data_IF_912596346918
#
_entry.id   IF_912596346918
#
_cell.length_a   1.000
_cell.length_b   1.000
_cell.length_c   1.000
_cell.angle_alpha   90.00
_cell.angle_beta   90.00
_cell.angle_gamma   90.00
#
_symmetry.space_group_name_H-M   'P 1'
#
loop_
_entity.id
_entity.type
_entity.pdbx_description
1 polymer ?
#
# COMPACT_ATOMS: atom_id res chain seq x y z
N UNK A 1 13.54 8.90 -16.22
CA UNK A 1 12.98 8.68 -15.47
C UNK A 1 11.97 9.85 -14.81
N UNK A 2 10.36 9.79 -14.68
CA UNK A 2 9.41 10.79 -14.29
C UNK A 2 10.23 11.48 -12.68
N UNK A 3 10.77 10.72 -11.94
CA UNK A 3 10.96 11.13 -10.23
C UNK A 3 12.36 11.78 -10.28
N UNK A 4 13.16 12.03 -11.19
CA UNK A 4 14.88 12.22 -11.19
C UNK A 4 14.85 13.32 -10.48
N UNK A 5 15.31 14.04 -9.56
CA UNK A 5 15.89 14.94 -8.37
C UNK A 5 14.61 14.74 -7.53
N UNK A 6 14.03 14.23 -7.30
CA UNK A 6 13.42 13.54 -5.80
C UNK A 6 13.63 13.11 -4.85
N UNK A 7 14.04 13.90 -3.85
CA UNK A 7 14.87 12.80 -2.60
C UNK A 7 14.08 12.39 -1.77
N UNK A 8 14.30 11.59 -1.18
CA UNK A 8 12.79 10.58 -0.19
C UNK A 8 13.87 10.11 0.82
N UNK A 9 13.56 10.31 1.85
CA UNK A 9 13.68 10.04 3.27
C UNK A 9 12.62 8.80 3.56
N UNK A 10 13.17 7.22 3.86
CA UNK A 10 12.23 6.03 3.85
C UNK A 10 12.42 5.82 5.03
N UNK A 11 11.74 6.04 6.31
CA UNK A 11 12.22 5.18 7.66
C UNK A 11 11.68 3.54 7.60
N UNK A 12 12.42 2.46 8.16
CA UNK A 12 12.64 1.25 7.90
C UNK A 12 11.46 1.04 8.64
N UNK A 13 10.12 0.30 7.45
CA UNK A 13 9.58 -0.40 7.88
C UNK A 13 9.25 -2.01 7.00
N UNK A 14 7.74 -2.46 7.28
CA UNK A 14 7.44 -4.15 6.59
C UNK A 14 6.66 -3.59 5.37
N UNK A 15 6.97 -4.88 3.97
CA UNK A 15 5.96 -5.02 3.40
C UNK A 15 5.98 -3.81 2.31
N UNK A 16 4.67 -3.10 2.88
CA UNK A 16 3.77 -1.13 2.39
C UNK A 16 5.03 -0.52 2.41
N UNK A 17 5.89 -0.18 3.23
CA UNK A 17 6.66 0.67 3.12
C UNK A 17 8.08 0.81 1.88
N UNK A 18 8.66 -0.76 2.30
CA UNK A 18 9.09 -0.99 1.42
C UNK A 18 8.77 -0.80 -0.31
N UNK A 19 7.69 -0.93 -0.36
CA UNK A 19 7.53 -1.14 -1.62
C UNK A 19 6.96 0.48 -2.26
N UNK A 20 6.46 1.12 -1.80
CA UNK A 20 6.39 2.47 -1.55
C UNK A 20 7.19 3.15 -1.99
N UNK A 21 8.13 2.92 -1.63
CA UNK A 21 9.72 3.21 -1.54
C UNK A 21 10.65 2.74 -2.63
N UNK A 22 10.47 1.17 -3.11
CA UNK A 22 10.67 0.32 -4.56
C UNK A 22 10.41 1.22 -5.77
N UNK A 23 8.95 1.83 -5.71
CA UNK A 23 8.11 2.06 -6.86
C UNK A 23 8.68 3.45 -7.21
N UNK A 24 8.92 4.42 -5.76
CA UNK A 24 9.14 5.83 -5.84
C UNK A 24 11.47 5.76 -6.51
N UNK A 25 11.77 4.88 -6.05
CA UNK A 25 13.37 4.43 -7.14
C UNK A 25 13.03 3.81 -8.40
N UNK A 26 12.27 2.79 -8.48
CA UNK A 26 12.24 2.31 -10.08
C UNK A 26 11.58 3.61 -10.87
N UNK A 27 11.38 4.55 -10.53
CA UNK A 27 10.85 5.89 -11.39
C UNK A 27 11.75 6.93 -11.11
N UNK A 28 12.92 6.74 -10.83
CA UNK A 28 14.06 8.02 -10.56
C UNK A 28 14.10 8.58 -9.27
N UNK A 29 13.64 8.28 -8.08
CA UNK A 29 14.01 9.18 -7.10
C UNK A 29 14.68 8.85 -6.20
N UNK A 30 15.60 9.57 -5.55
CA UNK A 30 16.77 9.35 -4.27
C UNK A 30 16.36 8.91 -3.44
N UNK A 31 16.06 7.67 -3.17
CA UNK A 31 15.46 6.84 -2.31
C UNK A 31 16.91 6.72 -1.20
N UNK A 32 16.79 7.12 0.19
CA UNK A 32 17.59 6.71 1.66
C UNK A 32 16.61 6.32 2.38
N UNK A 33 17.05 4.79 2.46
CA UNK A 33 16.45 4.24 3.51
C UNK A 33 16.79 4.18 5.14
N UNK A 34 16.37 4.73 6.12
CA UNK A 34 16.53 4.69 7.37
C UNK A 34 16.42 3.35 7.98
N UNK A 35 17.48 2.76 8.52
CA UNK A 35 17.31 1.51 9.22
C UNK A 35 17.73 2.12 10.98
N UNK A 36 17.14 1.10 11.84
CA UNK A 36 17.68 1.04 13.16
C UNK A 36 18.47 0.09 13.45
N UNK A 37 19.46 0.78 14.76
CA UNK A 37 20.61 -0.44 14.82
C UNK A 37 20.13 -1.50 15.20
N UNK A 38 20.03 -2.98 14.75
CA UNK A 38 20.40 -4.22 15.25
C UNK A 38 19.28 -4.51 14.34
N UNK A 39 19.11 -3.86 13.08
CA UNK A 39 18.50 -4.57 12.03
C UNK A 39 19.34 -5.48 11.30
N UNK A 40 17.90 -6.59 10.94
CA UNK A 40 18.71 -7.72 9.84
C UNK A 40 18.80 -7.03 8.61
N UNK A 41 18.54 -5.61 7.83
CA UNK A 41 18.56 -5.66 6.92
C UNK A 41 17.24 -5.82 6.21
N UNK A 42 17.43 -5.57 5.13
CA UNK A 42 15.84 -5.99 3.75
C UNK A 42 15.85 -7.58 3.66
N UNK A 43 15.60 -8.03 3.97
CA UNK A 43 14.85 -9.66 3.63
C UNK A 43 14.25 -9.25 2.15
N UNK A 44 13.52 -9.18 2.16
CA UNK A 44 12.23 -9.04 1.00
C UNK A 44 13.11 -8.37 -0.51
N UNK A 45 13.96 -7.98 -0.74
CA UNK A 45 14.73 -7.68 -1.80
C UNK A 45 13.72 -6.43 -2.42
N UNK A 46 13.21 -5.25 -2.04
CA UNK A 46 12.28 -4.37 -2.04
C UNK A 46 13.08 -3.48 -1.90
N UNK A 47 14.28 -3.26 -1.21
CA UNK A 47 15.24 -2.23 -0.64
C UNK A 47 16.31 -2.06 -1.92
N UNK A 48 15.97 -2.47 -2.91
CA UNK A 48 16.74 -2.45 -4.45
C UNK A 48 16.94 -0.93 -4.86
N UNK A 49 17.79 -0.47 -5.55
CA UNK A 49 17.50 0.85 -5.72
C UNK A 49 17.60 1.80 -4.81
N UNK A 50 18.06 1.67 -3.74
CA UNK A 50 17.79 2.83 -2.20
C UNK A 50 19.19 2.96 -1.92
N UNK A 51 19.93 4.17 -0.82
CA UNK A 51 20.96 4.09 -0.72
C UNK A 51 20.40 3.89 0.73
N UNK A 52 21.41 3.29 1.73
CA UNK A 52 21.06 2.69 3.84
C UNK A 52 21.68 3.69 4.12
N UNK A 53 21.27 3.83 5.30
CA UNK A 53 22.25 5.08 6.46
C UNK A 53 21.34 3.98 7.63
N UNK A 54 22.21 3.58 8.73
CA UNK A 54 21.81 3.19 10.39
C UNK A 54 21.74 4.52 11.70
N UNK A 55 20.68 4.80 12.06
CA UNK A 55 19.94 5.75 12.74
C UNK A 55 19.28 5.78 14.22
N UNK A 56 19.90 5.55 15.32
CA UNK A 56 19.21 5.36 16.15
C UNK A 56 18.35 6.72 16.95
N UNK A 57 16.80 6.82 16.12
CA UNK A 57 16.00 7.93 17.00
C UNK A 57 16.05 8.05 18.16
N UNK A 58 16.37 6.71 19.00
CA UNK A 58 16.52 7.15 20.54
C UNK A 58 17.13 8.29 20.94
N UNK A 59 18.31 8.02 20.62
CA UNK A 59 19.40 9.40 20.72
C UNK A 59 19.02 10.95 20.09
N UNK A 60 19.01 12.02 21.10
CA UNK A 60 19.01 13.17 20.29
C UNK A 60 19.19 13.59 19.22
N UNK A 61 21.06 12.73 18.85
CA UNK A 61 21.65 13.23 17.41
C UNK A 61 20.82 12.25 16.65
N UNK A 62 20.64 11.31 16.79
CA UNK A 62 19.57 10.44 15.53
C UNK A 62 18.33 11.26 15.12
N UNK A 63 18.11 11.91 16.29
CA UNK A 63 16.37 12.50 15.64
C UNK A 63 17.09 13.74 14.72
N UNK A 64 18.29 14.60 15.35
CA UNK A 64 18.67 16.16 15.01
C UNK A 64 18.88 15.72 13.24
N UNK A 65 20.21 14.48 13.28
CA UNK A 65 20.41 14.32 11.99
C UNK A 65 19.27 13.57 10.69
N UNK A 66 18.22 12.84 11.52
CA UNK A 66 17.21 13.11 10.46
C UNK A 66 15.99 14.28 10.36
N UNK A 67 16.06 14.98 11.07
CA UNK A 67 15.74 16.49 10.95
C UNK A 67 16.32 17.12 9.95
N UNK A 68 17.90 17.14 9.86
CA UNK A 68 18.54 17.63 8.58
C UNK A 68 18.36 17.02 7.49
N UNK A 69 18.19 15.47 7.37
CA UNK A 69 17.69 15.02 6.21
C UNK A 69 16.57 15.82 5.80
N UNK A 70 15.54 15.60 6.74
CA UNK A 70 13.83 15.91 6.35
C UNK A 70 14.00 17.22 5.67
N UNK A 71 14.69 18.21 6.37
CA UNK A 71 14.86 19.80 5.76
C UNK A 71 15.43 19.99 4.51
N UNK A 72 15.85 19.06 3.94
CA UNK A 72 16.60 19.02 2.06
C UNK A 72 15.35 18.06 1.30
N UNK A 73 15.00 17.23 2.17
CA UNK A 73 14.00 15.95 1.30
C UNK A 73 12.96 16.58 0.84
N UNK A 74 12.08 16.35 -0.51
CA UNK A 74 11.24 16.19 -1.16
C UNK A 74 9.76 15.82 -0.21
N UNK A 75 10.16 14.61 0.25
CA UNK A 75 8.99 13.42 1.32
C UNK A 75 10.03 12.64 2.07
N UNK A 76 9.17 12.29 3.46
CA UNK A 76 9.46 11.75 4.49
C UNK A 76 8.43 10.58 4.24
N UNK A 77 9.07 9.16 4.02
CA UNK A 77 7.81 8.00 4.39
C UNK A 77 7.96 7.37 5.58
N UNK A 78 7.09 7.52 6.79
CA UNK A 78 7.19 6.51 8.00
C UNK A 78 6.14 5.93 7.90
N UNK A 79 6.21 4.63 8.26
CA UNK A 79 5.57 3.15 8.26
C UNK A 79 4.35 3.01 9.63
N UNK A 80 5.16 4.34 10.57
CA UNK A 80 4.53 3.70 12.36
C UNK A 80 3.57 4.35 12.65
N UNK A 81 3.24 3.49 13.52
CA UNK A 81 1.66 3.83 14.32
C UNK A 81 1.33 5.21 15.13
N UNK A 82 -0.09 5.94 14.96
CA UNK A 82 0.04 7.18 15.20
C UNK A 82 1.06 7.32 16.79
N UNK A 83 1.58 8.80 16.59
CA UNK A 83 1.94 8.91 18.20
C UNK A 83 3.27 8.31 18.43
N UNK A 84 4.02 7.73 17.20
CA UNK A 84 5.10 7.25 17.51
C UNK A 84 6.07 8.52 16.75
N UNK A 85 6.13 9.06 15.93
CA UNK A 85 6.37 10.06 15.50
C UNK A 85 6.61 11.50 16.14
N UNK A 86 5.52 11.79 17.04
CA UNK A 86 5.52 13.02 17.42
C UNK A 86 6.10 12.48 18.46
N UNK A 87 6.51 11.69 19.81
CA UNK A 87 7.33 10.96 20.87
C UNK A 87 8.34 11.24 20.24
N UNK A 88 9.17 11.08 18.97
CA UNK A 88 10.55 11.46 18.46
C UNK A 88 10.71 12.61 18.38
N UNK A 89 9.41 13.77 18.63
CA UNK A 89 9.66 15.28 18.12
C UNK A 89 9.62 15.07 16.44
N UNK A 90 9.51 14.54 16.17
CA UNK A 90 9.44 14.35 14.46
C UNK A 90 8.19 13.96 13.69
N UNK A 91 7.18 14.58 14.63
CA UNK A 91 5.45 14.63 13.57
C UNK A 91 5.33 15.84 12.59
N UNK A 92 5.03 15.85 11.53
CA UNK A 92 4.45 16.90 10.44
C UNK A 92 4.35 18.32 11.01
N UNK A 93 4.14 18.43 12.24
CA UNK A 93 3.83 19.96 12.98
C UNK A 93 5.43 20.50 13.24
N UNK A 94 6.24 19.48 13.69
CA UNK A 94 7.42 20.16 13.48
C UNK A 94 8.21 19.85 12.16
N UNK A 95 8.23 18.69 11.44
CA UNK A 95 9.06 19.21 10.00
C UNK A 95 8.66 19.78 9.47
N UNK A 96 7.22 19.95 9.18
CA UNK A 96 6.74 21.51 8.30
C UNK A 96 7.18 22.49 8.57
N UNK A 97 6.81 22.71 9.98
CA UNK A 97 7.51 24.07 10.16
C UNK A 97 9.05 24.23 9.42
N UNK A 98 10.30 23.48 9.76
CA UNK A 98 11.44 23.49 9.17
C UNK A 98 11.44 22.83 7.53
N UNK A 99 10.41 22.55 6.79
CA UNK A 99 10.75 22.70 5.58
C UNK A 99 9.03 22.34 5.09
N UNK A 100 8.35 23.38 5.10
CA UNK A 100 6.80 23.47 4.64
C UNK A 100 6.84 23.23 2.90
N UNK A 101 7.89 22.56 2.34
CA UNK A 101 7.46 22.13 1.02
C UNK A 101 7.19 20.55 1.13
N UNK A 102 7.44 19.96 2.52
CA UNK A 102 8.24 18.57 2.76
C UNK A 102 6.56 17.61 2.55
N UNK A 103 6.54 16.51 1.58
CA UNK A 103 5.63 15.68 1.54
C UNK A 103 5.70 15.00 2.52
N UNK A 104 5.00 15.01 4.09
CA UNK A 104 4.66 13.89 4.70
C UNK A 104 4.03 12.95 4.55
N UNK A 105 4.79 11.67 4.20
CA UNK A 105 3.70 10.26 3.98
C UNK A 105 3.69 9.49 4.96
N UNK A 106 2.52 9.03 5.76
CA UNK A 106 1.86 8.43 6.57
C UNK A 106 1.72 7.12 6.03
N UNK A 107 2.45 5.72 6.60
CA UNK A 107 1.77 4.85 5.50
C UNK A 107 1.22 3.80 6.94
N UNK A 108 0.01 3.67 7.40
CA UNK A 108 0.07 2.86 8.72
C UNK A 108 -1.37 1.73 8.22
N UNK A 109 -1.88 1.02 9.02
CA UNK A 109 -2.79 -0.26 8.84
C UNK A 109 -4.58 0.57 9.19
N UNK A 110 -4.75 1.18 10.11
CA UNK A 110 -5.91 1.95 10.75
C UNK A 110 -6.09 3.33 10.61
N UNK A 111 -4.84 4.20 9.83
CA UNK A 111 -5.29 5.76 9.47
C UNK A 111 -4.17 6.38 11.45
N UNK A 112 -4.19 7.18 11.03
CA UNK A 112 -3.93 8.39 11.90
C UNK A 112 -4.94 8.77 13.17
N UNK A 113 -5.61 8.14 12.80
CA UNK A 113 -7.48 8.82 13.76
C UNK A 113 -8.10 7.38 14.02
N UNK A 114 -9.04 7.71 15.28
CA UNK A 114 -10.73 6.88 15.32
C UNK A 114 -9.79 5.93 16.73
N UNK A 115 -10.99 5.30 16.87
CA UNK A 115 -10.46 4.20 17.87
C UNK A 115 -9.25 2.91 17.46
N UNK A 116 -8.84 2.43 16.37
CA UNK A 116 -7.99 1.73 16.21
C UNK A 116 -6.44 1.95 15.61
N UNK A 117 -6.63 3.55 15.57
CA UNK A 117 -5.19 4.11 14.90
C UNK A 117 -4.05 3.78 16.24
N UNK A 118 -3.90 3.03 17.06
CA UNK A 118 -3.19 2.72 18.15
C UNK A 118 -2.80 1.08 18.13
N UNK A 119 -3.55 0.59 17.81
CA UNK A 119 -3.96 -0.79 17.58
C UNK A 119 -3.34 -1.78 16.66
N UNK A 120 -2.18 -2.80 17.04
CA UNK A 120 -1.84 -3.67 16.37
C UNK A 120 -2.36 -4.70 15.11
N UNK A 121 -1.90 -5.18 13.87
CA UNK A 121 -2.61 -5.38 12.57
C UNK A 121 -1.72 -5.97 11.80
N UNK A 122 -1.94 -7.03 11.23
CA UNK A 122 -1.64 -6.99 9.59
C UNK A 122 -2.36 -6.78 8.39
N UNK A 123 -1.66 -7.04 7.24
CA UNK A 123 -3.04 -7.29 6.26
C UNK A 123 -4.29 -7.79 6.22
N UNK A 124 -4.17 -9.20 6.85
CA UNK A 124 -5.38 -9.52 7.15
C UNK A 124 -6.59 -9.19 7.86
N UNK A 125 -6.30 -8.61 8.92
CA UNK A 125 -6.93 -7.47 9.58
C UNK A 125 -7.46 -5.81 8.61
N UNK A 126 -6.87 -6.06 8.17
CA UNK A 126 -6.98 -4.52 7.57
C UNK A 126 -7.72 -4.36 6.35
N UNK A 127 -7.58 -5.78 5.51
CA UNK A 127 -8.62 -6.34 4.56
C UNK A 127 -9.68 -6.88 5.37
N UNK A 128 -9.87 -7.75 6.22
CA UNK A 128 -11.31 -7.94 7.33
C UNK A 128 -12.01 -6.41 7.19
N UNK A 129 -11.20 -5.77 7.94
CA UNK A 129 -12.08 -3.96 8.25
C UNK A 129 -12.42 -3.43 7.06
N UNK A 130 -11.77 -3.66 5.63
CA UNK A 130 -12.05 -3.06 4.39
C UNK A 130 -13.25 -3.74 3.63
N UNK A 131 -13.92 -4.98 4.76
CA UNK A 131 -14.90 -5.26 3.92
C UNK A 131 -14.65 -6.61 2.76
N UNK A 132 -13.56 -6.40 2.04
CA UNK A 132 -13.30 -7.01 1.15
C UNK A 132 -12.85 -8.37 1.33
N UNK A 133 -12.33 -8.59 2.51
CA UNK A 133 -11.94 -10.68 3.08
C UNK A 133 -13.60 -11.29 2.69
N UNK A 134 -14.57 -10.65 3.72
CA UNK A 134 -16.26 -11.06 3.40
C UNK A 134 -16.51 -11.75 2.04
N UNK A 135 -15.54 -11.11 0.71
CA UNK A 135 -16.16 -11.50 -0.45
C UNK A 135 -15.11 -12.74 -0.98
N UNK A 136 -13.75 -13.11 -0.46
CA UNK A 136 -13.14 -13.70 -0.69
C UNK A 136 -12.62 -14.98 -0.45
N UNK A 137 -13.28 -15.74 -1.04
CA UNK A 137 -12.74 -17.60 -1.24
C UNK A 137 -14.54 -18.43 -1.29
N UNK A 138 -14.50 -19.68 -0.92
CA UNK A 138 -15.79 -20.23 -1.65
C UNK A 138 -16.50 -20.92 -0.05
N UNK A 139 -17.99 -21.03 -0.36
CA UNK A 139 -18.60 -21.48 1.22
C UNK A 139 -18.50 -20.61 2.26
N UNK A 140 -17.98 -21.44 3.33
CA UNK A 140 -17.83 -21.26 4.85
C UNK A 140 -16.26 -20.86 5.08
N UNK A 141 -16.02 -21.09 4.05
CA UNK A 141 -14.07 -20.83 4.30
C UNK A 141 -13.91 -19.47 3.91
N UNK A 142 -13.09 -18.22 4.68
CA UNK A 142 -12.37 -17.32 4.07
C UNK A 142 -11.14 -17.67 4.13
N UNK A 143 -10.64 -16.73 2.57
CA UNK A 143 -9.38 -17.02 2.49
C UNK A 143 -8.59 -15.72 2.02
N UNK A 144 -7.35 -15.32 2.88
CA UNK A 144 -6.23 -13.87 3.04
C UNK A 144 -5.57 -14.27 1.56
N UNK A 145 -5.73 -13.19 0.52
CA UNK A 145 -4.76 -13.53 -0.60
C UNK A 145 -3.62 -12.97 -0.39
N UNK A 146 -2.97 -13.60 -0.13
CA UNK A 146 -1.35 -13.52 0.69
C UNK A 146 -1.44 -11.95 1.42
N UNK A 147 -0.91 -11.06 0.91
CA UNK A 147 -0.84 -9.75 1.53
C UNK A 147 -0.90 -8.52 0.22
N UNK A 148 -1.35 -9.14 -1.02
CA UNK A 148 -1.52 -8.49 -1.93
C UNK A 148 -1.96 -7.57 -1.80
N UNK A 149 -3.33 -7.63 -0.85
CA UNK A 149 -4.53 -6.53 -1.24
C UNK A 149 -4.35 -5.19 -0.58
N UNK A 150 -4.21 -5.64 1.12
CA UNK A 150 -3.99 -4.63 2.09
C UNK A 150 -2.69 -3.73 2.07
N UNK A 151 -1.39 -4.27 2.37
CA UNK A 151 0.06 -4.14 2.08
C UNK A 151 0.04 -2.85 1.05
N UNK A 152 -0.55 -4.21 0.03
CA UNK A 152 0.55 -3.42 -1.71
C UNK A 152 -0.53 -2.70 -1.80
N UNK A 153 -1.88 -3.20 -2.81
CA UNK A 153 -2.75 -2.60 -3.38
C UNK A 153 -3.58 -1.44 -2.38
N UNK A 154 -3.97 -1.56 -1.64
CA UNK A 154 -4.32 -0.33 -0.73
C UNK A 154 -3.72 0.38 0.23
N UNK A 155 -2.53 -0.59 0.14
CA UNK A 155 -1.19 0.40 1.44
C UNK A 155 -0.40 1.21 0.60
N UNK A 156 0.60 0.18 0.10
CA UNK A 156 1.85 1.19 -0.39
C UNK A 156 1.43 1.65 -2.05
N UNK A 157 0.84 1.06 -3.16
CA UNK A 157 0.37 2.02 -4.00
C UNK A 157 -0.31 3.10 -3.64
N UNK A 158 -1.11 2.99 -2.86
CA UNK A 158 -2.03 4.25 -2.76
C UNK A 158 -1.19 5.16 -1.38
N UNK A 159 -0.71 4.70 -1.09
CA UNK A 159 0.46 5.48 -0.46
C UNK A 159 1.41 6.43 -1.70
N UNK A 160 2.11 5.69 -2.62
CA UNK A 160 2.68 6.08 -3.79
C UNK A 160 1.97 7.05 -4.45
N UNK A 161 0.64 6.62 -4.51
CA UNK A 161 -0.26 7.76 -5.54
C UNK A 161 -0.49 9.17 -4.56
N UNK A 162 -0.13 9.01 -3.50
CA UNK A 162 -0.90 10.20 -2.78
C UNK A 162 0.67 11.02 -2.90
N UNK A 163 1.21 10.41 -2.50
CA UNK A 163 2.73 11.28 -3.29
C UNK A 163 3.05 11.81 -4.09
N UNK A 164 2.63 11.34 -5.52
CA UNK A 164 2.43 11.75 -6.24
C UNK A 164 1.65 12.56 -6.69
N UNK A 165 0.67 12.75 -6.32
CA UNK A 165 -0.50 13.75 -6.30
C UNK A 165 0.06 15.21 -5.47
N UNK A 166 0.65 14.88 -4.21
CA UNK A 166 1.14 16.04 -3.52
C UNK A 166 2.00 16.74 -4.66
N UNK A 167 3.65 15.66 -5.04
CA UNK A 167 4.34 15.99 -5.73
C UNK A 167 3.80 17.01 -6.98
N UNK A 168 2.88 16.77 -7.52
CA UNK A 168 2.21 17.62 -8.22
C UNK A 168 1.74 18.83 -7.87
N UNK A 169 0.45 18.45 -6.92
CA UNK A 169 -0.23 19.98 -6.41
C UNK A 169 0.43 20.71 -5.65
N UNK A 170 2.10 20.32 -5.03
CA UNK A 170 3.15 21.35 -5.00
C UNK A 170 3.91 22.44 -5.90
N UNK A 171 4.02 21.58 -7.37
CA UNK A 171 4.20 22.44 -8.50
C UNK A 171 3.40 23.77 -8.54
N UNK A 172 1.97 24.16 -8.27
CA UNK A 172 1.42 24.79 -8.44
C UNK A 172 1.34 25.80 -6.92
N UNK A 173 1.26 24.83 -5.37
CA UNK A 173 0.84 25.59 -4.60
C UNK A 173 2.39 26.30 -3.92
N UNK A 174 3.34 25.32 -3.86
CA UNK A 174 4.47 25.63 -4.03
C UNK A 174 4.97 25.18 -2.19
N UNK A 175 4.10 23.92 -1.82
CA UNK A 175 3.74 23.56 -0.49
C UNK A 175 3.66 22.32 -0.24
N UNK A 176 4.03 21.48 1.04
CA UNK A 176 3.92 20.61 1.24
C UNK A 176 2.67 20.35 1.74
N UNK A 177 2.94 18.90 2.16
CA UNK A 177 1.30 17.86 2.84
C UNK A 177 1.72 17.24 3.34
N UNK A 178 0.57 16.96 4.55
CA UNK A 178 0.80 15.40 4.81
C UNK A 178 -0.43 14.73 4.65
N UNK A 179 0.14 13.32 4.26
CA UNK A 179 -0.54 11.75 3.32
C UNK A 179 -0.78 11.04 4.29
N UNK A 180 -2.33 11.21 4.78
CA UNK A 180 -2.61 10.08 5.55
C UNK A 180 -2.88 8.66 4.97
N UNK A 181 -1.88 7.59 4.52
CA UNK A 181 -2.51 6.61 3.65
C UNK A 181 -2.74 5.50 4.50
N UNK A 182 -3.74 4.65 4.87
CA UNK A 182 -3.70 3.40 5.41
C UNK A 182 -4.78 2.28 4.35
N UNK A 183 -4.32 1.02 5.10
CA UNK A 183 -4.99 0.04 4.09
C UNK A 183 -6.15 -0.33 4.06
N UNK A 184 -6.85 -0.46 5.08
CA UNK A 184 -8.31 -0.36 5.51
C UNK A 184 -8.75 0.33 4.34
N UNK A 185 -8.62 2.08 4.35
CA UNK A 185 -9.82 2.76 3.22
C UNK A 185 -9.34 2.66 1.63
N UNK A 186 -8.03 2.58 1.92
CA UNK A 186 -7.08 2.46 0.55
C UNK A 186 -7.62 0.80 -0.02
N UNK A 187 -8.08 -0.25 0.75
CA UNK A 187 -8.37 -1.68 0.51
C UNK A 187 -9.65 -1.44 0.03
N UNK A 188 -10.54 -0.08 0.55
CA UNK A 188 -12.36 0.06 0.52
C UNK A 188 -12.11 0.61 -0.92
N UNK A 189 -11.41 1.44 -0.58
CA UNK A 189 -10.91 2.62 -2.20
C UNK A 189 -11.08 1.78 -3.54
N UNK A 190 -9.82 0.38 -3.40
CA UNK A 190 -9.87 -0.28 -4.50
C UNK A 190 -11.00 -1.08 -4.92
N UNK A 191 -11.56 -1.57 -4.23
CA UNK A 191 -12.65 -2.27 -4.47
C UNK A 191 -13.83 -1.68 -4.46
N UNK A 192 -13.58 -0.19 -4.61
CA UNK A 192 -14.88 0.51 -5.17
C UNK A 192 -16.06 -0.55 -6.51
N UNK A 193 -15.22 -0.95 -7.06
CA UNK A 193 -15.74 -1.62 -8.55
C UNK A 193 -16.93 -2.70 -7.68
N UNK A 194 -16.25 -3.44 -6.64
CA UNK A 194 -17.13 -4.55 -6.15
C UNK A 194 -18.55 -3.87 -5.26
N UNK A 195 -18.34 -2.79 -4.62
CA UNK A 195 -19.18 -2.13 -3.82
C UNK A 195 -20.46 -1.42 -4.87
N UNK A 196 -19.85 -0.62 -5.50
CA UNK A 196 -20.80 0.22 -6.56
C UNK A 196 -21.45 -0.63 -7.30
N UNK A 197 -21.38 -1.84 -7.82
CA UNK A 197 -21.72 -2.31 -8.85
C UNK A 197 -22.81 -3.75 -8.22
N UNK A 198 -22.92 -3.72 -6.93
CA UNK A 198 -23.53 -4.58 -5.81
C UNK A 198 -24.95 -4.09 -6.69
N UNK A 199 -25.50 -3.46 -5.97
CA UNK A 199 -26.62 -2.84 -7.16
C UNK A 199 -27.13 -3.33 -8.54
N UNK A 200 -26.07 -3.46 -9.44
CA UNK A 200 -26.19 -4.18 -10.48
C UNK A 200 -26.62 -5.61 -10.89
N UNK A 201 -26.56 -6.03 -9.43
CA UNK A 201 -26.54 -8.05 -9.52
C UNK A 201 -25.26 -8.49 -10.00
N UNK A 202 -24.40 -7.55 -9.79
CA UNK A 202 -22.74 -8.52 -9.90
C UNK A 202 -22.52 -8.70 -8.69
N UNK A 203 -23.08 -8.58 -7.13
CA UNK A 203 -22.54 -9.12 -6.55
C UNK A 203 -23.53 -9.51 -5.06
N UNK A 204 -24.63 -10.20 -6.02
CA UNK A 204 -26.23 -10.13 -4.70
C UNK A 204 -26.50 -11.47 -4.50
N UNK A 205 -25.42 -12.85 -4.94
CA UNK A 205 -25.38 -14.31 -4.44
C UNK A 205 -24.31 -14.36 -3.49
N UNK A 206 -24.43 -15.20 -2.30
CA UNK A 206 -23.78 -15.90 -1.72
C UNK A 206 -22.11 -15.67 -2.15
N UNK A 207 -21.13 -15.64 -1.65
CA UNK A 207 -19.34 -15.71 -1.61
C UNK A 207 -19.37 -16.65 -2.34
N UNK A 208 -18.52 -16.30 -3.43
CA UNK A 208 -18.13 -17.80 -4.56
C UNK A 208 -19.00 -18.44 -5.79
N UNK A 209 -20.46 -17.64 -5.58
CA UNK A 209 -21.74 -18.10 -6.36
C UNK A 209 -21.77 -16.52 -7.40
N UNK A 210 -20.86 -15.95 -7.30
CA UNK A 210 -21.08 -14.45 -8.30
C UNK A 210 -20.08 -14.44 -9.54
N UNK A 211 -20.19 -13.37 -10.51
CA UNK A 211 -19.73 -13.92 -11.50
C UNK A 211 -18.02 -13.28 -11.91
N UNK A 212 -17.83 -12.77 -10.82
CA UNK A 212 -16.19 -12.79 -10.72
C UNK A 212 -15.55 -13.23 -9.23
N UNK A 213 -16.23 -14.16 -8.75
CA UNK A 213 -15.33 -14.73 -7.31
C UNK A 213 -15.42 -16.33 -7.44
N UNK A 214 -15.54 -17.08 -8.78
CA UNK A 214 -15.56 -18.36 -9.28
C UNK A 214 -16.52 -18.71 -9.04
N UNK A 215 -17.89 -18.27 -9.12
CA UNK A 215 -19.10 -19.06 -9.01
C UNK A 215 -19.59 -19.38 -10.71
N UNK A 216 -19.07 -18.37 -11.82
CA UNK A 216 -19.39 -18.67 -13.05
C UNK A 216 -18.84 -19.58 -13.52
N UNK A 217 -18.87 -20.86 -14.02
CA UNK A 217 -18.32 -21.28 -15.13
C UNK A 217 -17.22 -20.66 -16.03
N UNK A 218 -17.73 -19.69 -16.43
CA UNK A 218 -17.01 -19.49 -17.45
C UNK A 218 -15.70 -17.99 -17.01
N UNK A 219 -15.81 -18.06 -15.46
CA UNK A 219 -15.01 -17.13 -14.73
C UNK A 219 -14.34 -17.71 -13.31
N UNK A 220 -13.50 -18.97 -14.23
CA UNK A 220 -13.42 -20.08 -12.68
C UNK A 220 -12.22 -20.44 -12.51
N UNK A 221 -11.30 -21.47 -12.33
CA UNK A 221 -10.23 -22.16 -12.67
C UNK A 221 -10.75 -24.03 -12.86
N UNK A 222 -10.33 -24.78 -13.65
CA UNK A 222 -10.45 -25.56 -14.27
C UNK A 222 -9.25 -27.20 -13.52
N UNK A 223 -9.57 -27.86 -13.26
CA UNK A 223 -8.38 -29.12 -13.19
C UNK A 223 -8.48 -30.19 -14.34
N UNK A 224 -6.80 -30.06 -14.76
CA UNK A 224 -6.95 -30.55 -15.81
C UNK A 224 -5.84 -32.11 -15.66
N UNK A 225 -6.01 -32.86 -16.99
CA UNK A 225 -5.41 -34.52 -16.79
C UNK A 225 -4.29 -34.42 -16.23
N UNK A 226 -3.35 -33.77 -16.31
CA UNK A 226 -1.94 -33.62 -15.36
C UNK A 226 -1.97 -33.15 -13.78
N UNK A 227 -3.01 -32.86 -13.48
CA UNK A 227 -3.49 -32.95 -12.34
C UNK A 227 -2.91 -30.73 -11.63
N UNK A 228 -2.69 -30.08 -12.99
CA UNK A 228 -2.60 -28.45 -13.12
C UNK A 228 -3.84 -28.05 -12.64
N UNK A 229 -3.84 -26.15 -13.23
CA UNK A 229 -5.10 -25.85 -12.97
C UNK A 229 -4.97 -25.17 -14.42
N UNK A 230 -6.30 -25.23 -15.25
CA UNK A 230 -6.25 -23.95 -15.73
C UNK A 230 -7.65 -22.83 -15.98
N UNK A 231 -7.11 -21.73 -16.12
CA UNK A 231 -8.06 -20.33 -15.71
C UNK A 231 -8.82 -20.16 -17.19
N UNK A 232 -10.37 -20.06 -16.78
CA UNK A 232 -11.34 -19.36 -17.63
C UNK A 232 -11.98 -18.28 -17.42
N UNK A 233 -11.92 -17.26 -18.44
CA UNK A 233 -11.90 -16.11 -18.00
C UNK A 233 -13.12 -15.91 -19.55
N UNK A 234 -13.81 -16.34 -20.17
CA UNK A 234 -14.45 -15.99 -21.10
C UNK A 234 -15.88 -15.66 -20.94
N UNK A 235 -15.91 -14.14 -20.64
CA UNK A 235 -17.37 -13.67 -20.12
C UNK A 235 -18.14 -13.19 -21.11
N UNK A 236 -17.43 -12.58 -21.95
CA UNK A 236 -18.29 -12.31 -23.13
C UNK A 236 -18.90 -13.45 -24.27
N UNK A 237 -19.95 -13.32 -24.60
CA UNK A 237 -20.26 -14.65 -25.38
C UNK A 237 -19.38 -14.86 -26.62
N UNK A 238 -19.19 -14.28 -27.14
CA UNK A 238 -18.28 -14.39 -28.89
C UNK A 238 -16.87 -15.55 -28.16
N UNK A 239 -16.15 -14.94 -27.12
CA UNK A 239 -15.14 -15.64 -26.31
C UNK A 239 -15.37 -16.89 -25.57
N UNK A 240 -16.80 -16.95 -24.99
CA UNK A 240 -17.17 -18.30 -24.73
C UNK A 240 -17.89 -19.16 -25.70
N UNK A 241 -18.80 -18.78 -27.73
CA UNK A 241 -18.12 -19.43 -27.71
C UNK A 241 -17.65 -20.08 -28.42
N UNK A 242 -16.25 -19.45 -28.53
CA UNK A 242 -14.68 -20.06 -29.12
C UNK A 242 -14.42 -20.93 -27.76
N UNK A 243 -14.12 -20.88 -26.83
CA UNK A 243 -14.17 -21.58 -25.46
C UNK A 243 -14.98 -23.30 -25.81
N UNK A 244 -16.03 -23.08 -26.09
CA UNK A 244 -16.55 -24.55 -26.29
C UNK A 244 -16.15 -25.12 -27.55
N UNK A 245 -15.89 -24.43 -28.59
CA UNK A 245 -15.18 -24.76 -29.58
C UNK A 245 -13.58 -25.41 -29.30
N UNK A 246 -13.09 -24.72 -28.25
CA UNK A 246 -11.72 -25.34 -28.41
C UNK A 246 -11.03 -24.75 -29.40
N UNK A 247 -10.83 -22.99 -29.61
CA UNK A 247 -10.29 -22.72 -30.58
C UNK A 247 -9.62 -21.66 -29.46
#
# INVERSE_FOLDING_TARGET
MALRGVCVVELAGLAPGPLCGMILSDFGAQVLRVDRPGSAGDVSHLARGKRSLILDLKRPQGTEVLRRLCSRADVLLEPFRCGVMEKLQLGPEVLLRDNPKLIYARLSGFGQSGRLSTAAGHDINYLALSGVLSKIGSGEQLYAPLNLLADFGGGGLMCTLGILLALFERTRSGKGQVIDANMVEGTAYLSSFLWKTHKAGLWDRPRGQNLLDGGAPFYTTYRTADGQFMAVGAIEPQFYELLIKGE
#
